data_IF_093281746568
#
_entry.id   IF_093281746568
#
_cell.length_a   1.000
_cell.length_b   1.000
_cell.length_c   1.000
_cell.angle_alpha   90.00
_cell.angle_beta   90.00
_cell.angle_gamma   90.00
#
_symmetry.space_group_name_H-M   'P 1'
#
loop_
_entity.id
_entity.type
_entity.pdbx_description
1 polymer ?
#
# COMPACT_ATOMS: atom_id res chain seq x y z
N UNK A 1 -12.50 0.58 8.67
CA UNK A 1 -12.87 -0.58 9.23
C UNK A 1 -11.30 -1.11 10.07
N UNK A 2 -11.73 -1.81 10.67
CA UNK A 2 -10.55 -2.47 11.61
C UNK A 2 -10.22 -3.66 11.51
N UNK A 3 -9.14 -4.86 10.62
CA UNK A 3 -8.74 -5.77 10.37
C UNK A 3 -8.01 -6.18 11.80
N UNK A 4 -8.44 -7.48 12.33
CA UNK A 4 -7.52 -8.14 12.95
C UNK A 4 -6.74 -9.53 12.55
N UNK A 5 -5.09 -8.88 12.38
CA UNK A 5 -4.53 -9.31 11.54
C UNK A 5 -3.45 -10.41 12.99
N UNK A 6 -3.80 -10.02 13.91
CA UNK A 6 -2.86 -10.68 15.21
C UNK A 6 -2.57 -12.25 15.19
N UNK A 7 -1.58 -13.16 15.00
CA UNK A 7 -1.64 -14.60 14.79
C UNK A 7 -2.13 -14.80 13.67
N UNK A 8 -2.74 -14.11 12.62
CA UNK A 8 -3.12 -14.91 11.05
C UNK A 8 -1.41 -14.46 10.49
N UNK A 9 -1.10 -13.11 10.98
CA UNK A 9 0.02 -12.91 9.97
C UNK A 9 1.79 -12.61 10.94
N UNK A 10 2.60 -12.51 10.03
CA UNK A 10 3.90 -12.13 10.57
C UNK A 10 4.53 -11.36 9.41
N UNK A 11 6.08 -10.43 9.86
CA UNK A 11 6.13 -9.56 8.97
C UNK A 11 7.83 -9.59 9.43
N UNK A 12 8.66 -9.82 7.49
CA UNK A 12 9.95 -9.68 7.62
C UNK A 12 10.62 -8.61 7.53
N UNK A 13 11.70 -7.85 8.11
CA UNK A 13 11.75 -6.80 8.14
C UNK A 13 12.67 -6.38 6.56
N UNK A 14 13.28 -5.53 6.41
CA UNK A 14 13.85 -5.28 5.03
C UNK A 14 13.68 -4.73 3.82
N UNK A 15 11.63 -4.63 3.70
CA UNK A 15 11.68 -4.51 2.14
C UNK A 15 12.28 -3.46 1.50
N UNK A 16 12.31 -2.47 1.97
CA UNK A 16 12.29 -1.51 1.42
C UNK A 16 10.94 -0.37 1.12
N UNK A 17 11.08 0.53 0.20
CA UNK A 17 10.67 0.97 -0.20
C UNK A 17 9.64 0.24 -1.68
N UNK A 18 8.98 0.06 -1.65
CA UNK A 18 7.78 -0.94 -2.44
C UNK A 18 6.30 -0.53 -3.58
N UNK A 19 6.64 0.85 -3.12
CA UNK A 19 5.47 1.77 -3.69
C UNK A 19 5.89 2.95 -4.17
N UNK A 20 5.44 3.92 -5.07
CA UNK A 20 5.98 5.29 -5.02
C UNK A 20 4.57 6.09 -6.23
N UNK A 21 5.08 6.90 -5.64
CA UNK A 21 3.57 8.28 -6.55
C UNK A 21 4.30 8.90 -7.35
N UNK A 22 4.01 8.97 -8.56
CA UNK A 22 4.28 9.92 -9.56
C UNK A 22 3.46 11.10 -9.72
N UNK A 23 3.61 12.03 -9.06
CA UNK A 23 2.43 13.32 -9.10
C UNK A 23 2.46 13.80 -10.07
N UNK A 24 3.40 14.09 -11.27
CA UNK A 24 2.95 14.38 -12.55
C UNK A 24 1.34 13.41 -12.90
N UNK A 25 1.56 12.18 -12.87
CA UNK A 25 0.02 11.53 -13.59
C UNK A 25 -1.02 11.57 -12.30
N UNK A 26 -0.47 11.79 -11.57
CA UNK A 26 -2.11 11.71 -10.16
C UNK A 26 -2.84 12.72 -10.28
N UNK A 27 -4.02 12.80 -10.65
CA UNK A 27 -5.38 13.51 -10.82
C UNK A 27 -5.96 13.59 -9.77
N UNK A 28 -5.51 13.11 -8.52
CA UNK A 28 -6.78 13.48 -7.13
C UNK A 28 -7.58 12.57 -7.35
N UNK A 29 -7.62 11.69 -8.29
CA UNK A 29 -9.05 10.73 -8.37
C UNK A 29 -9.85 9.74 -7.05
N UNK A 30 -8.93 9.91 -5.94
CA UNK A 30 -9.13 9.01 -4.81
C UNK A 30 -9.54 7.58 -4.50
N UNK A 31 -9.40 7.18 -5.82
CA UNK A 31 -9.87 5.49 -5.82
C UNK A 31 -8.43 4.41 -5.04
N UNK A 32 -7.25 5.20 -5.00
CA UNK A 32 -6.39 4.63 -3.81
C UNK A 32 -7.26 4.45 -2.31
N UNK A 33 -7.63 5.41 -2.02
CA UNK A 33 -7.84 5.40 -0.92
C UNK A 33 -9.28 4.83 -0.23
N UNK A 34 -10.25 4.76 -0.97
CA UNK A 34 -11.08 3.62 -0.78
C UNK A 34 -10.63 1.89 -1.43
N UNK A 35 -10.11 1.78 -2.29
CA UNK A 35 -9.56 0.46 -2.59
C UNK A 35 -8.52 -0.48 -1.69
N UNK A 36 -7.92 0.47 -0.67
CA UNK A 36 -6.96 0.58 0.27
C UNK A 36 -7.75 -0.52 1.08
N UNK A 37 -8.05 -1.60 2.04
CA UNK A 37 -8.52 -2.07 2.89
C UNK A 37 -8.12 -1.57 4.01
N UNK A 38 -6.69 -1.44 4.28
CA UNK A 38 -5.84 -1.00 5.35
C UNK A 38 -5.65 0.27 5.48
N UNK A 39 -6.84 1.19 4.72
CA UNK A 39 -6.38 2.39 4.86
C UNK A 39 -4.88 3.66 4.84
N UNK A 40 -3.62 2.84 4.19
CA UNK A 40 -3.00 3.49 3.85
C UNK A 40 -2.58 5.06 2.87
N UNK A 41 -3.45 5.10 2.30
CA UNK A 41 -3.49 6.26 1.48
C UNK A 41 -3.98 7.29 2.41
N UNK A 42 -3.70 8.58 2.06
CA UNK A 42 -5.00 10.02 2.55
C UNK A 42 -4.40 11.30 1.92
N UNK A 43 -5.27 12.14 1.96
CA UNK A 43 -5.25 12.70 1.57
C UNK A 43 -5.06 14.06 2.34
N UNK A 44 -4.24 15.44 1.71
CA UNK A 44 -3.93 16.53 2.88
C UNK A 44 -3.92 17.85 1.88
N UNK A 45 -4.44 18.83 2.12
CA UNK A 45 -4.15 20.12 1.03
C UNK A 45 -4.38 19.70 -0.35
N UNK A 46 -5.27 19.00 -0.87
CA UNK A 46 -5.55 18.08 -2.16
C UNK A 46 -4.76 17.76 -2.86
N UNK A 47 -3.35 17.21 -2.27
CA UNK A 47 -2.92 15.79 -2.58
C UNK A 47 -2.94 14.34 -1.37
N UNK A 48 -2.96 13.43 -2.49
CA UNK A 48 -3.03 12.01 -1.96
C UNK A 48 -1.25 11.57 -1.99
N UNK A 49 -1.19 11.09 -0.26
CA UNK A 49 -0.08 10.12 -0.32
C UNK A 49 0.19 9.28 0.23
N UNK A 50 1.19 8.15 0.59
CA UNK A 50 0.86 7.12 1.84
C UNK A 50 1.37 7.15 2.37
N UNK A 51 0.95 6.58 4.03
CA UNK A 51 1.32 7.01 5.30
C UNK A 51 3.04 6.25 5.11
N UNK A 52 3.80 7.27 5.89
CA UNK A 52 5.29 6.86 5.73
C UNK A 52 5.74 5.68 6.47
N UNK A 53 4.87 4.86 7.36
CA UNK A 53 5.06 3.51 8.04
C UNK A 53 4.53 2.51 7.35
N UNK A 54 3.72 2.46 5.67
CA UNK A 54 2.73 2.00 5.20
C UNK A 54 3.37 0.52 5.57
N UNK A 55 4.91 0.46 5.11
CA UNK A 55 5.36 -1.34 4.97
C UNK A 55 4.90 -1.77 6.14
N UNK A 56 4.66 -1.57 7.45
CA UNK A 56 4.55 -2.00 8.84
C UNK A 56 3.15 -2.80 8.54
N UNK A 57 2.20 -2.51 7.13
CA UNK A 57 0.37 -2.93 7.76
C UNK A 57 0.63 -3.30 5.98
N UNK A 58 0.73 -2.81 5.27
CA UNK A 58 0.58 -2.84 4.24
C UNK A 58 0.28 -4.48 3.67
N UNK A 59 -0.71 -4.93 2.67
CA UNK A 59 -0.67 -6.78 2.72
C UNK A 59 -0.04 -6.90 1.59
N UNK A 60 0.99 -6.51 0.44
CA UNK A 60 1.34 -6.28 -0.59
C UNK A 60 0.11 -6.50 -1.40
N UNK A 61 -1.36 -6.55 -1.76
CA UNK A 61 -1.84 -7.38 -2.82
C UNK A 61 -1.75 -6.27 -3.97
N UNK A 62 -1.05 -5.08 -3.88
CA UNK A 62 -1.31 -4.28 -5.52
C UNK A 62 -2.15 -3.60 -5.59
N UNK A 63 -3.31 -3.68 -4.79
CA UNK A 63 -4.94 -3.16 -5.61
C UNK A 63 -4.92 -1.59 -5.46
N UNK A 64 -4.23 -0.92 -5.09
CA UNK A 64 -4.31 0.37 -5.31
C UNK A 64 -3.20 0.65 -6.44
N UNK A 65 -1.92 -0.39 -6.84
CA UNK A 65 -1.27 -0.03 -8.43
C UNK A 65 -2.58 -0.43 -9.92
N UNK A 66 -3.10 -1.49 -9.51
CA UNK A 66 -3.97 -2.23 -10.06
C UNK A 66 -5.34 -0.76 -10.48
N UNK A 67 -6.16 -0.56 -9.65
CA UNK A 67 -6.91 0.64 -9.69
C UNK A 67 -6.74 2.22 -9.89
N UNK A 68 -5.55 2.05 -10.46
CA UNK A 68 -4.68 3.62 -10.91
C UNK A 68 -4.58 3.79 -12.16
N UNK A 69 -5.72 4.01 -12.71
CA UNK A 69 -6.23 4.26 -14.13
C UNK A 69 -4.66 5.65 -14.66
N UNK A 70 -4.83 6.11 -14.18
CA UNK A 70 -3.85 6.97 -14.08
C UNK A 70 -1.98 6.75 -14.35
N UNK A 71 -2.46 5.89 -13.72
CA UNK A 71 -0.67 4.92 -13.83
C UNK A 71 0.24 5.47 -12.94
N UNK A 72 -0.43 6.44 -12.28
CA UNK A 72 0.50 7.07 -11.12
C UNK A 72 1.34 6.82 -9.92
N UNK A 73 0.26 5.06 -9.55
CA UNK A 73 0.89 4.43 -8.83
C UNK A 73 1.97 3.43 -9.12
N UNK A 74 3.41 3.21 -8.54
CA UNK A 74 4.10 2.31 -8.86
C UNK A 74 3.71 1.53 -7.59
N UNK A 75 4.15 -0.19 -7.86
CA UNK A 75 4.38 -1.19 -7.46
C UNK A 75 5.02 -2.22 -7.63
N UNK A 76 6.12 -2.58 -6.63
CA UNK A 76 6.54 -3.70 -6.86
C UNK A 76 6.99 -4.78 -5.64
N UNK A 77 6.55 -6.36 -5.66
CA UNK A 77 6.86 -6.72 -4.39
C UNK A 77 8.41 -6.75 -3.85
N UNK A 78 8.29 -6.79 -2.90
CA UNK A 78 9.32 -6.38 -1.94
C UNK A 78 10.55 -7.49 -2.35
N UNK A 79 11.46 -7.21 -1.54
CA UNK A 79 13.03 -7.79 -1.66
C UNK A 79 12.52 -9.23 -1.17
N UNK A 80 12.80 -10.60 -1.99
CA UNK A 80 12.11 -12.02 -1.96
C UNK A 80 12.76 -12.42 -0.19
N UNK A 81 11.94 -12.68 0.21
CA UNK A 81 12.56 -13.12 1.90
C UNK A 81 11.73 -12.08 2.88
N UNK A 82 11.31 -10.91 2.52
CA UNK A 82 10.85 -9.84 3.21
C UNK A 82 9.69 -9.43 2.98
N UNK A 83 9.22 -8.86 4.02
CA UNK A 83 7.69 -8.70 3.44
C UNK A 83 6.73 -8.99 4.58
N UNK A 84 5.44 -9.02 4.16
CA UNK A 84 3.60 -9.33 5.33
C UNK A 84 4.44 -11.01 4.77
N UNK A 85 3.95 -11.69 5.91
CA UNK A 85 3.79 -13.77 5.66
C UNK A 85 2.45 -14.01 6.07
N UNK A 86 1.90 -14.37 5.34
CA UNK A 86 0.28 -15.11 5.79
C UNK A 86 0.55 -16.38 6.29
N UNK A 87 0.44 -16.41 7.94
CA UNK A 87 0.30 -17.35 8.42
C UNK A 87 -0.69 -19.18 8.19
N UNK A 88 -1.07 -18.11 7.70
CA UNK A 88 -2.49 -19.35 7.62
C UNK A 88 -3.46 -19.14 6.64
N UNK A 89 -3.23 -18.56 5.41
CA UNK A 89 -3.55 -18.72 4.09
C UNK A 89 -4.18 -19.69 3.37
#
# INVERSE_FOLDING_TARGET
MKIELEGLTNRVPGTGDFITIDYAKCNNCERCLIICVMNLWRKKEGKIYIVDDYQSKCLECAACYQICDASAIKFQYPIGGTGIVIEKG
#
